data_IF_264293797613
#
_entry.id   IF_264293797613
#
_cell.length_a   1.000
_cell.length_b   1.000
_cell.length_c   1.000
_cell.angle_alpha   90.00
_cell.angle_beta   90.00
_cell.angle_gamma   90.00
#
_symmetry.space_group_name_H-M   'P 1'
#
loop_
_entity.id
_entity.type
_entity.pdbx_description
1 polymer ?
#
# COMPACT_ATOMS: atom_id res chain seq x y z
N UNK A 1 8.28 15.00 16.43
CA UNK A 1 7.69 15.57 15.68
C UNK A 1 7.38 16.73 14.82
N UNK A 2 8.34 17.86 15.41
CA UNK A 2 7.97 19.03 15.20
C UNK A 2 9.04 19.12 13.91
N UNK A 3 10.09 18.17 13.03
CA UNK A 3 10.84 18.20 12.84
C UNK A 3 10.67 17.59 11.04
N UNK A 4 9.93 16.71 11.06
CA UNK A 4 9.21 15.85 9.87
C UNK A 4 8.27 16.74 9.67
N UNK A 5 7.32 17.26 10.52
CA UNK A 5 6.41 18.69 9.97
C UNK A 5 7.06 19.72 9.16
N UNK A 6 8.45 20.34 9.55
CA UNK A 6 9.04 20.75 8.75
C UNK A 6 9.49 20.49 6.86
N UNK A 7 10.10 19.61 7.23
CA UNK A 7 10.88 18.78 5.83
C UNK A 7 9.14 18.74 5.33
N UNK A 8 8.29 18.21 5.56
CA UNK A 8 7.01 18.28 4.37
C UNK A 8 6.47 19.43 4.49
N UNK A 9 6.10 20.72 5.29
CA UNK A 9 5.84 21.93 5.13
C UNK A 9 6.66 22.78 4.02
N UNK A 10 7.53 22.25 4.07
CA UNK A 10 9.19 23.36 3.47
C UNK A 10 9.54 22.80 1.53
N UNK A 11 8.86 21.57 2.00
CA UNK A 11 8.92 20.53 0.47
C UNK A 11 7.89 21.26 -0.11
N UNK A 12 6.62 20.97 0.61
CA UNK A 12 5.25 21.55 -0.24
C UNK A 12 4.83 22.59 -0.52
N UNK A 13 5.35 24.08 0.44
CA UNK A 13 5.08 25.40 0.30
C UNK A 13 5.85 26.28 -0.37
N UNK A 14 7.37 26.01 -0.96
CA UNK A 14 8.15 26.83 -1.76
C UNK A 14 7.92 27.35 -3.01
N UNK A 15 7.83 28.83 -3.32
CA UNK A 15 7.15 28.98 -4.83
C UNK A 15 8.36 28.81 -5.68
N UNK A 16 7.99 28.73 -6.87
CA UNK A 16 9.04 28.37 -8.42
C UNK A 16 9.83 29.70 -8.53
N UNK A 17 10.87 29.50 -9.13
CA UNK A 17 11.60 30.23 -9.85
C UNK A 17 13.26 29.99 -9.67
N UNK A 18 14.45 29.53 -10.40
CA UNK A 18 14.41 29.71 -11.84
C UNK A 18 15.56 29.00 -12.73
N UNK A 19 15.14 28.51 -14.09
CA UNK A 19 16.03 28.31 -14.63
C UNK A 19 17.36 27.08 -14.74
N UNK A 20 17.25 26.57 -15.86
CA UNK A 20 18.24 24.93 -16.12
C UNK A 20 20.19 25.16 -16.49
N UNK A 21 20.48 24.99 -15.71
CA UNK A 21 21.88 24.56 -15.93
C UNK A 21 22.37 23.58 -16.41
N UNK A 22 23.07 23.42 -17.52
CA UNK A 22 23.24 22.36 -18.74
C UNK A 22 23.39 21.76 -17.55
N UNK A 23 23.02 20.22 -17.79
CA UNK A 23 23.47 18.81 -17.39
C UNK A 23 24.58 18.44 -18.23
N UNK A 24 25.46 18.21 -17.82
CA UNK A 24 26.50 17.32 -18.01
C UNK A 24 26.16 15.94 -18.62
N UNK A 25 26.11 15.28 -19.31
CA UNK A 25 25.50 13.64 -19.38
C UNK A 25 26.93 12.93 -19.07
N UNK A 26 27.13 12.41 -17.85
CA UNK A 26 27.63 11.80 -17.86
C UNK A 26 27.53 10.12 -17.94
N UNK A 27 28.35 9.66 -18.55
CA UNK A 27 27.47 7.93 -19.13
C UNK A 27 27.20 7.37 -18.07
N UNK A 28 26.35 6.60 -18.35
CA UNK A 28 25.58 5.64 -17.21
C UNK A 28 27.22 4.56 -17.28
N UNK A 29 27.70 3.97 -16.20
CA UNK A 29 28.33 3.47 -16.14
C UNK A 29 27.89 2.40 -15.57
N UNK A 30 27.46 1.35 -16.50
CA UNK A 30 26.61 -0.18 -16.24
C UNK A 30 27.58 -1.20 -15.29
N UNK A 31 26.59 -1.11 -14.44
CA UNK A 31 26.71 -2.09 -13.00
C UNK A 31 27.65 -3.34 -13.56
N UNK A 32 28.43 -3.93 -12.73
CA UNK A 32 29.45 -5.24 -13.04
C UNK A 32 27.93 -6.04 -13.67
N UNK A 33 28.75 -6.84 -14.93
CA UNK A 33 27.66 -7.83 -15.56
C UNK A 33 27.45 -8.77 -14.66
N UNK A 34 25.71 -9.22 -14.21
CA UNK A 34 25.41 -10.00 -13.99
C UNK A 34 24.63 -11.07 -15.60
N UNK A 35 25.98 -11.37 -15.93
CA UNK A 35 25.17 -12.65 -17.19
C UNK A 35 24.81 -13.75 -16.09
N UNK A 36 23.89 -13.77 -16.10
CA UNK A 36 22.66 -14.62 -15.77
C UNK A 36 21.01 -14.82 -16.17
N UNK A 37 20.53 -15.39 -16.30
CA UNK A 37 18.82 -15.73 -16.39
C UNK A 37 18.08 -15.51 -14.98
N UNK A 38 18.67 -14.98 -14.24
CA UNK A 38 18.25 -15.10 -12.83
C UNK A 38 16.99 -13.88 -12.98
N UNK A 39 16.35 -14.13 -11.82
CA UNK A 39 15.50 -13.20 -11.55
C UNK A 39 15.82 -12.10 -10.76
N UNK A 40 15.23 -10.56 -10.79
CA UNK A 40 15.91 -9.06 -10.69
C UNK A 40 15.14 -9.28 -9.00
N UNK A 41 16.10 -9.59 -7.82
CA UNK A 41 15.50 -9.47 -6.40
C UNK A 41 15.84 -8.29 -5.33
N UNK A 42 14.89 -8.25 -4.96
CA UNK A 42 15.55 -6.96 -3.42
C UNK A 42 15.08 -7.61 -2.72
N UNK A 43 15.92 -6.92 -1.35
CA UNK A 43 15.63 -7.23 0.48
C UNK A 43 15.28 -6.24 0.54
N UNK A 44 14.47 -5.75 1.59
CA UNK A 44 14.82 -4.49 2.47
C UNK A 44 14.93 -4.55 3.77
N UNK A 45 15.65 -3.41 4.29
CA UNK A 45 15.91 -3.42 5.64
C UNK A 45 15.09 -2.51 6.07
N UNK A 46 14.59 -2.38 7.13
CA UNK A 46 13.53 -1.42 7.80
C UNK A 46 14.55 -0.96 9.29
N UNK A 47 14.60 0.41 9.64
CA UNK A 47 15.72 0.79 10.39
C UNK A 47 15.02 1.57 11.50
N UNK A 48 14.77 0.80 12.70
CA UNK A 48 13.86 1.67 13.67
C UNK A 48 13.04 0.83 15.13
N UNK A 49 13.81 1.75 16.11
CA UNK A 49 13.42 1.05 17.69
C UNK A 49 11.81 0.43 17.62
N UNK A 50 11.34 1.32 17.15
CA UNK A 50 9.78 2.01 17.25
C UNK A 50 9.36 0.47 16.76
N UNK A 51 9.78 0.44 15.80
CA UNK A 51 9.27 -0.80 15.06
C UNK A 51 9.34 -2.41 15.45
N UNK A 52 10.54 -2.60 16.25
CA UNK A 52 10.68 -3.93 17.07
C UNK A 52 10.05 -3.58 18.55
N UNK A 53 9.67 -2.61 19.31
CA UNK A 53 9.39 -2.21 20.04
C UNK A 53 7.34 -2.38 20.13
N UNK A 54 7.02 -2.28 18.84
CA UNK A 54 5.47 -2.85 18.54
C UNK A 54 5.06 -1.03 18.39
N UNK A 55 5.72 0.07 18.77
CA UNK A 55 5.31 1.20 18.96
C UNK A 55 4.41 2.17 17.79
N UNK A 56 5.19 1.60 16.42
CA UNK A 56 4.95 1.81 15.38
C UNK A 56 4.53 0.50 13.96
N UNK A 57 3.00 0.49 13.68
CA UNK A 57 3.29 -0.41 12.47
C UNK A 57 4.13 0.08 11.52
N UNK A 58 4.87 -0.95 10.91
CA UNK A 58 5.61 -0.82 9.60
C UNK A 58 4.51 -0.89 8.60
N UNK A 59 4.23 0.81 8.23
CA UNK A 59 3.45 0.52 6.16
C UNK A 59 4.79 0.20 5.58
N UNK A 60 5.90 1.00 5.54
CA UNK A 60 7.23 1.01 4.47
C UNK A 60 7.39 -0.51 4.18
N UNK A 61 7.60 -1.31 4.37
CA UNK A 61 7.87 -2.61 3.32
C UNK A 61 6.71 -2.99 2.80
N UNK A 62 5.16 -3.33 3.48
CA UNK A 62 4.02 -3.02 2.85
C UNK A 62 4.46 -2.18 1.55
N UNK A 63 4.43 -1.25 1.47
CA UNK A 63 4.44 -0.29 0.19
C UNK A 63 5.58 -0.36 -0.58
N UNK A 64 6.33 -0.49 -0.17
CA UNK A 64 7.53 -1.09 -1.40
C UNK A 64 7.92 -2.23 -1.40
N UNK A 65 7.22 -3.51 -1.10
CA UNK A 65 6.55 -4.85 -1.61
C UNK A 65 6.07 -4.75 -2.83
N UNK A 66 4.74 -3.96 -2.59
CA UNK A 66 3.85 -3.99 -3.27
C UNK A 66 4.02 -2.69 -5.02
N UNK A 67 5.26 -2.05 -4.37
CA UNK A 67 5.76 -0.96 -5.78
C UNK A 67 6.75 -1.87 -6.05
N UNK A 68 7.73 -2.55 -5.39
CA UNK A 68 9.06 -3.49 -6.49
C UNK A 68 8.19 -4.03 -6.88
N UNK A 69 7.43 -4.91 -6.87
CA UNK A 69 6.50 -6.17 -7.27
C UNK A 69 5.67 -5.44 -8.97
N UNK A 70 5.35 -3.99 -8.57
CA UNK A 70 4.38 -3.60 -9.70
C UNK A 70 5.59 -2.88 -11.07
N UNK A 71 6.98 -3.27 -10.47
CA UNK A 71 7.78 -3.14 -11.11
C UNK A 71 8.75 -4.09 -11.89
N UNK A 72 8.73 -4.76 -11.57
CA UNK A 72 8.81 -6.27 -11.93
C UNK A 72 10.13 -7.47 -10.80
N UNK A 73 9.78 -6.38 -9.69
CA UNK A 73 11.15 -6.80 -8.89
C UNK A 73 10.61 -7.99 -7.62
N UNK A 74 11.12 -9.18 -7.92
CA UNK A 74 10.53 -9.55 -6.86
C UNK A 74 11.39 -9.63 -5.05
N UNK A 75 10.51 -8.98 -4.46
CA UNK A 75 10.75 -8.95 -3.11
C UNK A 75 11.48 -9.91 -1.75
N UNK A 76 12.87 -10.83 -1.70
CA UNK A 76 12.46 -11.74 -1.09
C UNK A 76 13.29 -11.99 0.32
N UNK A 77 13.56 -11.14 0.81
CA UNK A 77 13.40 -10.69 2.55
C UNK A 77 13.27 -9.35 2.87
N UNK A 78 12.39 -9.44 3.68
CA UNK A 78 12.30 -7.82 4.62
C UNK A 78 13.11 -8.22 5.78
N UNK A 79 14.14 -7.52 6.64
CA UNK A 79 14.50 -7.51 7.95
C UNK A 79 14.12 -5.80 8.75
N UNK A 80 13.70 -6.19 10.26
CA UNK A 80 13.54 -4.93 10.78
C UNK A 80 15.11 -5.12 12.29
N UNK A 81 15.31 -4.14 11.85
CA UNK A 81 16.52 -4.00 13.09
C UNK A 81 16.73 -2.98 13.72
N UNK A 82 17.42 -2.79 14.70
CA UNK A 82 17.70 -1.71 15.52
C UNK A 82 18.43 -0.64 15.36
N UNK A 83 18.50 0.44 16.09
CA UNK A 83 18.89 2.06 15.19
C UNK A 83 20.58 1.76 15.51
N UNK A 84 21.54 0.43 15.52
CA UNK A 84 22.59 -0.10 16.03
C UNK A 84 23.34 -0.10 14.77
N UNK A 85 24.62 0.91 14.59
CA UNK A 85 25.24 0.75 13.24
C UNK A 85 26.02 -0.60 12.90
N UNK A 86 26.47 -1.22 14.04
CA UNK A 86 27.04 -2.92 13.60
C UNK A 86 26.01 -3.99 12.96
N UNK A 87 24.90 -3.81 13.62
CA UNK A 87 23.46 -4.67 13.50
C UNK A 87 23.29 -4.11 11.95
N UNK A 88 22.99 -2.82 11.82
CA UNK A 88 22.87 -1.98 10.38
C UNK A 88 23.92 -2.39 9.12
N UNK A 89 25.28 -2.33 9.60
CA UNK A 89 26.15 -3.03 8.82
C UNK A 89 26.53 -4.53 8.12
N UNK A 90 26.53 -4.68 9.05
CA UNK A 90 26.16 -6.17 9.27
C UNK A 90 24.88 -6.99 7.99
N UNK A 91 23.84 -6.53 8.50
CA UNK A 91 22.48 -6.65 7.74
C UNK A 91 22.71 -6.51 5.97
N UNK A 92 23.30 -5.15 5.76
CA UNK A 92 23.58 -4.22 4.58
C UNK A 92 23.88 -5.20 4.03
N UNK A 93 25.89 -5.62 4.63
CA UNK A 93 26.57 -6.46 3.75
C UNK A 93 26.19 -7.57 3.53
N UNK A 94 25.29 -8.22 3.98
CA UNK A 94 24.74 -9.93 3.96
C UNK A 94 23.84 -9.49 2.50
N UNK A 95 22.72 -8.64 2.73
CA UNK A 95 22.00 -7.92 1.95
C UNK A 95 22.65 -7.74 0.64
N UNK A 96 23.62 -6.88 0.14
CA UNK A 96 23.94 -6.49 -0.83
C UNK A 96 24.99 -7.96 -1.52
N UNK A 97 25.69 -8.41 -1.22
CA UNK A 97 25.84 -9.63 -1.94
C UNK A 97 24.98 -10.56 -2.24
N UNK A 98 23.81 -10.70 -1.76
CA UNK A 98 22.63 -11.84 -2.14
C UNK A 98 21.35 -11.04 -2.92
N UNK A 99 20.86 -9.36 -3.18
CA UNK A 99 19.90 -9.62 -4.09
C UNK A 99 20.41 -8.53 -4.89
N UNK A 100 19.70 -7.84 -6.03
CA UNK A 100 19.88 -7.29 -6.61
C UNK A 100 20.25 -5.60 -6.76
N UNK A 101 18.81 -5.74 -5.59
CA UNK A 101 18.51 -4.23 -4.63
C UNK A 101 18.82 -4.60 -3.26
N UNK A 102 19.20 -3.33 -2.45
CA UNK A 102 18.89 -3.15 -1.42
C UNK A 102 18.05 -1.98 -0.81
N UNK A 103 17.06 -2.03 -0.30
CA UNK A 103 16.43 -0.91 0.11
C UNK A 103 16.35 -0.64 1.44
N UNK A 104 16.96 0.22 2.22
CA UNK A 104 16.41 0.61 3.63
C UNK A 104 15.59 1.51 3.88
N UNK A 105 14.71 1.82 5.17
CA UNK A 105 13.94 2.86 5.34
C UNK A 105 13.92 3.26 6.27
N UNK A 106 14.65 4.22 7.39
CA UNK A 106 14.68 4.83 8.43
C UNK A 106 16.40 5.50 8.92
N UNK A 107 16.59 5.59 10.08
CA UNK A 107 17.79 6.29 10.47
C UNK A 107 18.47 7.14 9.81
N UNK A 108 17.87 7.93 8.90
CA UNK A 108 18.52 9.19 8.11
C UNK A 108 18.60 10.53 8.46
N UNK A 109 17.71 10.64 9.79
CA UNK A 109 17.41 12.02 10.03
C UNK A 109 18.57 12.80 11.01
N UNK A 110 18.53 13.75 11.47
CA UNK A 110 19.89 14.75 12.26
C UNK A 110 19.82 14.13 13.77
N UNK A 111 19.05 13.36 14.30
CA UNK A 111 19.01 13.11 15.67
C UNK A 111 20.29 11.67 15.86
N UNK A 112 20.72 11.26 17.11
CA UNK A 112 22.09 10.70 17.63
C UNK A 112 21.92 9.58 16.68
N UNK A 113 20.36 9.06 17.15
CA UNK A 113 20.06 7.73 16.65
C UNK A 113 20.19 7.27 14.75
N UNK A 114 19.96 8.38 14.34
CA UNK A 114 20.06 8.21 12.78
C UNK A 114 21.20 7.93 12.29
N UNK A 115 21.20 6.39 11.96
CA UNK A 115 23.03 5.67 11.92
C UNK A 115 23.14 4.93 10.59
N UNK A 116 22.15 5.78 9.73
CA UNK A 116 22.07 4.30 8.21
C UNK A 116 23.01 4.72 7.80
N UNK A 117 23.60 6.36 7.41
CA UNK A 117 24.73 6.39 6.82
C UNK A 117 25.92 5.62 6.86
N UNK A 118 26.04 6.03 8.64
CA UNK A 118 27.46 5.26 9.37
C UNK A 118 27.70 3.93 9.13
N UNK A 119 26.23 3.48 9.20
CA UNK A 119 26.17 1.83 8.70
C UNK A 119 26.70 1.14 7.57
N UNK A 120 25.82 2.35 6.31
CA UNK A 120 26.36 1.78 5.43
C UNK A 120 27.46 2.05 4.51
N UNK A 121 28.63 2.93 5.09
CA UNK A 121 29.93 3.29 4.80
C UNK A 121 30.67 2.31 5.98
N UNK A 122 30.47 1.62 7.03
CA UNK A 122 30.78 0.62 7.34
C UNK A 122 30.79 -0.92 6.84
N UNK A 123 29.93 -1.02 6.21
CA UNK A 123 29.27 -2.03 5.52
C UNK A 123 30.52 -2.27 4.12
N UNK A 124 30.74 -0.98 3.66
CA UNK A 124 31.69 -1.38 2.92
C UNK A 124 32.71 -0.75 3.04
N UNK A 125 33.67 -0.71 3.89
CA UNK A 125 34.61 0.04 4.35
C UNK A 125 35.13 1.07 3.89
N UNK A 126 34.03 2.22 3.98
CA UNK A 126 34.29 3.42 3.87
C UNK A 126 34.26 4.50 4.99
N UNK A 127 34.28 5.81 4.39
CA UNK A 127 34.29 6.52 5.51
C UNK A 127 33.20 7.84 5.22
N UNK A 128 32.44 8.71 6.26
CA UNK A 128 31.31 9.29 5.98
C UNK A 128 31.54 10.85 6.04
N UNK A 129 31.43 11.44 4.91
CA UNK A 129 32.21 12.67 4.34
C UNK A 129 31.01 13.89 3.89
N UNK A 130 31.09 14.89 4.53
CA UNK A 130 30.21 16.27 3.86
C UNK A 130 30.22 15.91 2.06
N UNK A 131 28.81 15.31 1.69
CA UNK A 131 28.44 15.79 0.32
C UNK A 131 28.66 17.60 -0.54
N UNK A 132 29.65 17.98 -1.04
CA UNK A 132 29.24 19.36 -1.80
C UNK A 132 27.72 19.57 -1.78
N UNK A 133 26.84 18.91 -2.74
CA UNK A 133 25.57 19.29 -3.29
C UNK A 133 24.71 19.08 -1.99
N UNK A 134 24.79 17.94 -0.99
CA UNK A 134 23.86 17.84 0.12
C UNK A 134 23.92 18.86 0.65
N UNK A 135 25.24 19.60 0.94
CA UNK A 135 25.65 20.32 2.02
C UNK A 135 24.92 22.10 1.20
N UNK A 136 24.67 21.95 -0.04
CA UNK A 136 24.06 23.29 -0.43
C UNK A 136 22.53 23.31 -0.52
N UNK A 137 21.85 21.63 -0.37
CA UNK A 137 20.62 21.39 -0.36
C UNK A 137 20.42 21.85 1.49
N UNK A 138 20.75 21.52 1.96
CA UNK A 138 20.82 21.68 3.34
C UNK A 138 20.76 23.16 3.95
N UNK A 139 21.65 23.46 3.67
CA UNK A 139 21.60 25.22 3.62
C UNK A 139 20.40 26.07 2.97
N UNK A 140 20.01 25.49 1.50
CA UNK A 140 18.92 25.75 1.45
C UNK A 140 17.39 25.71 1.82
N UNK A 141 17.47 24.82 2.43
CA UNK A 141 16.29 24.13 3.10
C UNK A 141 16.37 24.40 4.67
N UNK A 142 17.20 24.68 5.43
CA UNK A 142 17.32 25.19 7.16
C UNK A 142 17.97 26.32 6.88
N UNK A 143 18.44 26.81 6.01
CA UNK A 143 19.33 27.88 6.21
C UNK A 143 20.52 28.00 6.95
N UNK A 144 20.63 26.98 7.47
CA UNK A 144 22.08 26.37 8.23
C UNK A 144 23.65 26.54 7.08
N UNK A 145 24.64 26.88 7.77
CA UNK A 145 25.96 27.12 7.45
C UNK A 145 27.20 26.24 7.77
N UNK A 146 26.52 26.16 9.22
CA UNK A 146 27.46 25.21 10.40
C UNK A 146 28.04 24.25 10.05
N UNK A 147 28.63 23.68 10.40
CA UNK A 147 29.26 22.38 10.23
C UNK A 147 28.89 21.28 11.49
N UNK A 148 28.56 22.07 12.25
CA UNK A 148 28.35 21.62 13.42
C UNK A 148 26.81 21.38 14.16
N UNK A 149 26.28 21.35 13.06
CA UNK A 149 24.50 21.81 13.01
C UNK A 149 24.19 20.67 13.22
N UNK A 150 23.09 20.28 13.69
CA UNK A 150 22.16 18.82 13.45
C UNK A 150 22.37 18.19 12.13
N UNK A 151 21.15 19.13 11.34
CA UNK A 151 21.20 19.31 9.87
C UNK A 151 21.98 19.08 8.92
N UNK A 152 23.33 19.05 9.08
CA UNK A 152 24.38 18.82 8.61
C UNK A 152 24.66 17.35 8.27
N UNK A 153 24.13 16.48 9.56
CA UNK A 153 24.33 15.19 9.09
C UNK A 153 24.02 14.97 8.07
N UNK A 154 22.33 15.07 7.29
CA UNK A 154 21.95 15.01 6.31
C UNK A 154 22.77 14.98 4.75
N UNK A 155 23.99 16.00 5.15
CA UNK A 155 24.79 15.99 3.95
C UNK A 155 26.12 15.06 3.86
N UNK A 156 26.30 14.28 5.19
CA UNK A 156 27.29 13.45 5.70
C UNK A 156 27.08 12.10 4.95
N UNK A 157 27.37 11.46 4.04
CA UNK A 157 27.20 10.29 3.63
C UNK A 157 28.82 9.47 3.09
N UNK A 158 28.39 8.20 3.02
CA UNK A 158 29.70 7.43 2.19
C UNK A 158 30.60 7.55 1.41
N UNK A 159 31.46 8.07 1.27
CA UNK A 159 32.47 8.97 0.05
C UNK A 159 31.90 8.26 -1.33
N UNK A 160 31.50 6.75 -1.49
CA UNK A 160 30.94 6.51 -3.03
C UNK A 160 29.32 6.55 -3.16
N UNK A 161 29.08 7.91 -2.44
CA UNK A 161 27.39 7.74 -2.83
C UNK A 161 27.27 8.49 -4.41
N UNK A 162 26.20 8.21 -4.48
CA UNK A 162 25.29 8.54 -5.44
C UNK A 162 24.33 9.11 -5.07
N UNK A 163 23.75 10.32 -5.61
CA UNK A 163 22.81 11.48 -5.59
C UNK A 163 21.98 11.16 -6.51
N UNK A 164 20.66 9.91 -6.35
CA UNK A 164 19.00 10.18 -7.66
C UNK A 164 18.37 11.01 -7.39
N UNK A 165 18.39 11.71 -8.48
CA UNK A 165 16.79 12.46 -8.97
C UNK A 165 15.38 12.03 -9.41
N UNK A 166 14.68 11.67 -8.51
CA UNK A 166 13.49 11.15 -9.40
C UNK A 166 12.44 12.79 -9.51
N UNK A 167 11.17 12.26 -9.99
CA UNK A 167 10.29 13.36 -10.37
C UNK A 167 8.66 12.93 -9.94
N UNK A 168 8.40 13.87 -8.73
CA UNK A 168 7.37 13.95 -8.37
C UNK A 168 5.73 13.44 -9.13
N UNK A 169 4.93 12.23 -9.13
CA UNK A 169 4.43 11.81 -9.66
C UNK A 169 2.86 13.02 -9.61
N UNK A 170 2.94 13.75 -8.53
CA UNK A 170 1.65 14.24 -8.22
C UNK A 170 1.88 15.97 -9.38
N UNK A 171 2.87 16.35 -9.28
CA UNK A 171 3.30 17.27 -9.95
C UNK A 171 4.06 17.50 -11.16
N UNK A 172 4.69 16.61 -11.50
CA UNK A 172 5.36 16.48 -12.57
C UNK A 172 6.86 17.23 -12.20
N UNK A 173 6.93 18.33 -11.33
CA UNK A 173 8.84 18.68 -10.90
C UNK A 173 9.30 17.74 -10.29
N UNK A 174 10.91 17.95 -10.44
CA UNK A 174 11.42 17.64 -9.94
C UNK A 174 11.37 16.90 -8.51
N UNK A 175 12.10 15.80 -8.01
CA UNK A 175 12.28 15.78 -6.26
C UNK A 175 13.90 17.14 -5.82
N UNK A 176 13.36 17.47 -4.86
CA UNK A 176 14.00 18.81 -4.42
C UNK A 176 15.61 18.18 -3.80
N UNK A 177 15.25 16.82 -3.08
CA UNK A 177 16.12 16.43 -2.36
C UNK A 177 16.23 15.00 -3.17
N UNK A 178 17.30 14.36 -3.14
CA UNK A 178 17.39 12.97 -3.88
C UNK A 178 18.06 12.30 -3.00
N UNK A 179 17.75 10.69 -3.33
CA UNK A 179 17.79 9.65 -2.53
C UNK A 179 19.33 9.14 -2.65
N UNK A 180 20.32 9.01 -2.03
CA UNK A 180 21.23 8.72 -1.43
C UNK A 180 21.47 7.11 -1.73
N UNK A 181 22.29 6.51 -2.53
CA UNK A 181 22.44 5.56 -2.65
C UNK A 181 24.47 4.71 -3.22
N UNK A 182 24.48 3.71 -2.19
CA UNK A 182 26.02 2.95 -2.50
C UNK A 182 25.83 1.71 -3.08
N UNK A 183 26.58 1.43 -3.97
CA UNK A 183 26.75 0.33 -4.96
C UNK A 183 25.11 -0.03 -5.19
N UNK A 184 24.62 -1.08 -4.52
CA UNK A 184 22.93 -1.62 -4.85
C UNK A 184 22.01 -1.11 -3.57
N UNK A 185 22.65 -0.80 -2.44
CA UNK A 185 21.86 -0.06 -1.30
C UNK A 185 21.35 1.28 -1.57
N UNK A 186 20.05 1.43 -1.53
CA UNK A 186 18.90 3.01 -1.71
C UNK A 186 19.00 3.35 -0.06
N UNK A 187 19.08 4.11 0.38
CA UNK A 187 18.50 4.52 1.65
C UNK A 187 17.59 5.26 1.74
N UNK A 188 16.14 5.21 1.92
CA UNK A 188 14.74 5.55 2.15
C UNK A 188 14.64 6.38 3.44
N UNK A 189 14.01 7.63 3.42
CA UNK A 189 13.45 8.38 4.86
C UNK A 189 12.56 7.11 5.22
N UNK A 190 12.78 6.81 6.78
CA UNK A 190 11.78 6.59 7.68
C UNK A 190 10.24 6.47 7.90
N UNK A 191 10.52 7.84 7.46
CA UNK A 191 9.06 8.62 7.41
C UNK A 191 8.00 8.21 6.17
N UNK A 192 6.82 7.53 6.44
CA UNK A 192 6.31 6.78 5.27
C UNK A 192 5.92 7.68 3.90
N UNK A 193 5.48 8.74 4.39
CA UNK A 193 4.91 10.10 3.25
C UNK A 193 5.87 10.21 1.93
N UNK A 194 7.25 10.41 2.91
CA UNK A 194 8.52 10.90 2.30
C UNK A 194 9.01 9.64 1.28
N UNK A 195 9.21 8.12 1.84
CA UNK A 195 9.82 7.18 1.42
C UNK A 195 8.49 6.76 0.33
N UNK A 196 7.24 6.78 -0.03
CA UNK A 196 6.31 6.98 -0.54
C UNK A 196 6.51 7.51 -2.23
N UNK A 197 6.68 9.04 -1.50
CA UNK A 197 7.07 9.97 -2.53
C UNK A 197 8.23 9.09 -3.77
N UNK A 198 9.64 9.34 -2.68
CA UNK A 198 10.51 8.92 -3.08
C UNK A 198 11.00 7.54 -4.40
N UNK A 199 10.00 6.57 -3.76
CA UNK A 199 10.56 5.28 -4.46
C UNK A 199 9.34 5.16 -5.71
N UNK A 200 7.87 6.07 -5.88
CA UNK A 200 7.02 6.34 -6.95
C UNK A 200 7.98 7.53 -7.98
N UNK A 201 8.61 8.55 -7.37
CA UNK A 201 9.60 9.20 -8.24
C UNK A 201 10.90 8.62 -8.86
N UNK A 202 11.53 7.68 -8.59
CA UNK A 202 12.67 6.97 -9.01
C UNK A 202 12.32 5.62 -9.32
N UNK A 203 10.75 4.93 -9.57
CA UNK A 203 10.77 4.12 -10.21
C UNK A 203 11.45 3.40 -11.48
N UNK A 204 11.86 4.49 -11.68
CA UNK A 204 12.80 4.21 -12.93
C UNK A 204 13.88 3.34 -12.34
N UNK A 205 14.58 3.77 -11.77
CA UNK A 205 15.88 2.70 -11.22
C UNK A 205 15.74 1.43 -10.77
N UNK A 206 14.21 0.44 -10.44
CA UNK A 206 13.77 -0.59 -10.29
C UNK A 206 13.11 -1.17 -11.28
N UNK A 207 13.04 -0.49 -12.34
CA UNK A 207 11.89 -1.50 -13.38
C UNK A 207 12.46 -2.49 -14.06
N UNK A 208 11.89 -3.39 -14.20
CA UNK A 208 12.12 -4.78 -14.85
C UNK A 208 11.38 -4.99 -15.76
N UNK A 209 11.11 -4.68 -17.01
CA UNK A 209 10.76 -5.15 -17.78
C UNK A 209 10.13 -6.23 -18.34
N UNK A 210 11.55 -7.22 -17.83
CA UNK A 210 11.61 -8.71 -18.42
C UNK A 210 10.22 -9.63 -17.50
N UNK A 211 10.07 -9.08 -16.30
CA UNK A 211 9.22 -9.52 -15.26
C UNK A 211 7.78 -8.98 -15.37
N UNK A 212 6.93 -9.65 -15.67
CA UNK A 212 5.51 -8.94 -14.73
C UNK A 212 4.86 -10.50 -13.83
N UNK A 213 4.46 -9.68 -12.71
CA UNK A 213 2.97 -10.52 -11.92
C UNK A 213 1.64 -10.39 -11.79
N UNK A 214 1.31 -11.55 -12.31
CA UNK A 214 -0.14 -11.79 -12.25
C UNK A 214 -0.43 -12.83 -11.21
N UNK A 215 -1.72 -12.19 -10.88
CA UNK A 215 -2.23 -12.50 -9.46
C UNK A 215 -4.05 -12.80 -10.20
N UNK A 216 -4.25 -14.05 -8.94
CA UNK A 216 -6.02 -14.06 -8.87
C UNK A 216 -6.25 -14.66 -7.84
N UNK A 217 -7.68 -14.44 -7.69
CA UNK A 217 -8.11 -14.46 -6.45
C UNK A 217 -9.18 -15.16 -6.46
N UNK A 218 -9.86 -15.87 -5.61
CA UNK A 218 -10.72 -17.13 -5.54
C UNK A 218 -11.35 -17.61 -4.05
N UNK A 219 -12.69 -16.51 -4.21
CA UNK A 219 -13.26 -16.77 -2.94
C UNK A 219 -14.36 -18.37 -1.95
N UNK A 220 -14.36 -18.91 -1.15
CA UNK A 220 -14.92 -19.90 -0.73
C UNK A 220 -15.54 -20.40 0.56
N UNK A 221 -16.90 -20.73 0.34
CA UNK A 221 -17.59 -20.89 1.91
C UNK A 221 -17.28 -22.35 2.68
N UNK A 222 -16.22 -22.88 2.20
CA UNK A 222 -15.74 -24.23 2.49
C UNK A 222 -14.20 -23.70 3.47
N UNK A 223 -14.27 -24.90 4.51
CA UNK A 223 -13.02 -24.91 5.43
C UNK A 223 -12.03 -25.24 4.78
N UNK A 224 -10.74 -24.88 5.26
CA UNK A 224 -9.77 -24.74 4.40
C UNK A 224 -9.07 -26.68 4.15
N UNK A 225 -9.54 -27.05 5.67
CA UNK A 225 -9.34 -28.78 5.33
C UNK A 225 -9.83 -29.35 4.64
N UNK A 226 -11.20 -29.08 3.99
CA UNK A 226 -11.21 -29.73 3.18
C UNK A 226 -10.94 -29.22 1.76
N UNK A 227 -10.41 -28.19 1.47
CA UNK A 227 -9.52 -27.54 0.37
C UNK A 227 -8.43 -28.28 0.34
N UNK A 228 -7.63 -28.34 1.25
CA UNK A 228 -6.52 -28.88 1.31
C UNK A 228 -5.93 -30.19 0.64
N UNK A 229 -6.73 -31.34 0.41
CA UNK A 229 -6.22 -32.17 -0.79
C UNK A 229 -6.42 -31.59 -2.17
N UNK A 230 -7.38 -30.86 -2.78
CA UNK A 230 -7.34 -30.34 -3.74
C UNK A 230 -6.33 -29.24 -3.86
N UNK A 231 -5.77 -28.06 -3.07
CA UNK A 231 -4.98 -27.67 -2.79
C UNK A 231 -3.52 -28.08 -3.42
N UNK A 232 -2.86 -29.62 -2.61
CA UNK A 232 -1.58 -30.10 -2.55
C UNK A 232 -2.11 -30.44 -4.10
N UNK A 233 -2.87 -31.44 -4.45
CA UNK A 233 -2.91 -31.62 -5.87
C UNK A 233 -2.43 -30.50 -7.24
N UNK A 234 -3.20 -29.57 -7.07
CA UNK A 234 -2.86 -28.36 -7.65
C UNK A 234 -1.74 -27.97 -7.40
N UNK A 235 -1.12 -27.87 -6.34
CA UNK A 235 0.82 -27.08 -5.82
C UNK A 235 1.30 -28.58 -6.51
N UNK A 236 1.16 -29.30 -7.07
CA UNK A 236 1.63 -30.68 -7.07
C UNK A 236 1.25 -30.23 -9.06
N UNK A 237 0.85 -29.97 -9.26
CA UNK A 237 0.52 -29.64 -10.98
C UNK A 237 1.62 -28.62 -11.17
N UNK A 238 1.24 -27.52 -10.70
CA UNK A 238 1.56 -26.50 -11.16
C UNK A 238 2.57 -25.12 -10.07
N UNK A 239 2.76 -26.30 -8.94
CA UNK A 239 3.98 -25.13 -8.23
C UNK A 239 5.38 -24.57 -8.51
N UNK A 240 5.63 -25.15 -9.72
CA UNK A 240 6.73 -25.17 -10.19
C UNK A 240 6.74 -23.71 -10.73
N UNK A 241 5.59 -22.89 -11.27
CA UNK A 241 5.29 -22.10 -11.95
C UNK A 241 4.13 -20.93 -11.48
N UNK A 242 3.46 -21.86 -10.49
CA UNK A 242 2.31 -20.74 -9.81
C UNK A 242 2.44 -20.94 -8.29
N UNK A 243 2.59 -19.73 -7.52
CA UNK A 243 2.35 -20.02 -6.34
C UNK A 243 1.04 -19.91 -6.05
N UNK A 244 1.08 -21.12 -5.17
CA UNK A 244 -0.62 -20.86 -4.44
C UNK A 244 -0.42 -20.76 -3.19
N UNK A 245 -1.65 -20.04 -2.55
CA UNK A 245 -1.72 -19.45 -0.93
C UNK A 245 -3.32 -19.38 -0.81
N UNK A 246 -3.50 -20.17 0.56
CA UNK A 246 -4.50 -20.37 1.40
C UNK A 246 -4.60 -19.82 2.17
N UNK A 247 -5.69 -18.68 2.53
CA UNK A 247 -5.93 -17.53 3.83
C UNK A 247 -7.62 -17.69 4.15
N UNK A 248 -7.59 -18.42 5.34
CA UNK A 248 -9.02 -18.57 6.29
C UNK A 248 -9.08 -17.45 6.62
N UNK A 249 -10.54 -16.85 6.81
CA UNK A 249 -11.08 -15.66 7.32
C UNK A 249 -11.88 -16.02 8.48
N UNK A 250 -12.01 -16.65 9.59
CA UNK A 250 -12.59 -17.11 10.55
C UNK A 250 -13.86 -16.22 11.01
N UNK A 251 -13.87 -14.60 10.52
CA UNK A 251 -14.99 -13.87 11.51
C UNK A 251 -15.64 -13.13 10.03
N UNK A 252 -15.70 -13.52 8.77
CA UNK A 252 -16.25 -13.55 7.55
C UNK A 252 -17.21 -13.64 7.37
N UNK A 253 -18.21 -13.38 7.48
CA UNK A 253 -19.84 -14.03 7.11
C UNK A 253 -19.68 -14.03 5.51
N UNK A 254 -19.22 -13.64 4.67
CA UNK A 254 -19.13 -13.54 3.50
C UNK A 254 -18.66 -14.63 2.40
N UNK A 255 -16.95 -15.33 2.78
CA UNK A 255 -16.64 -16.33 2.68
C UNK A 255 -15.69 -16.58 3.54
N UNK A 256 -15.39 -17.96 3.48
CA UNK A 256 -14.28 -18.88 4.72
C UNK A 256 -13.08 -18.49 4.65
N UNK A 257 -12.68 -18.90 3.06
CA UNK A 257 -11.29 -18.83 2.77
C UNK A 257 -10.73 -18.21 1.43
N UNK A 258 -9.80 -17.49 1.16
CA UNK A 258 -9.50 -16.60 0.56
C UNK A 258 -7.69 -17.48 -0.46
N UNK A 259 -8.77 -18.17 -1.16
CA UNK A 259 -7.60 -18.43 -2.43
C UNK A 259 -7.14 -17.33 -3.31
N UNK A 260 -5.21 -17.30 -3.27
CA UNK A 260 -4.54 -16.74 -3.98
C UNK A 260 -3.84 -17.17 -4.94
N UNK A 261 -3.86 -17.24 -6.46
CA UNK A 261 -2.76 -17.93 -7.44
C UNK A 261 -1.69 -16.57 -8.11
N UNK A 262 -0.57 -16.70 -7.78
CA UNK A 262 0.67 -15.91 -8.50
C UNK A 262 1.48 -16.62 -9.31
N UNK A 263 1.68 -15.78 -10.51
CA UNK A 263 2.11 -16.72 -11.32
C UNK A 263 3.61 -15.21 -12.35
N UNK A 264 4.73 -15.53 -12.52
CA UNK A 264 5.06 -14.59 -13.70
C UNK A 264 4.95 -15.09 -15.06
N UNK A 265 3.63 -16.50 -15.25
CA UNK A 265 3.09 -16.29 -16.48
C UNK A 265 1.79 -16.47 -16.42
N UNK A 266 1.21 -15.45 -17.52
CA UNK A 266 -0.15 -15.10 -16.98
C UNK A 266 -1.35 -16.51 -17.76
N UNK A 267 -0.06 -17.36 -18.65
CA UNK A 267 -0.70 -18.29 -19.71
C UNK A 267 -1.00 -19.92 -18.01
N UNK A 268 0.64 -20.06 -17.55
CA UNK A 268 0.47 -20.96 -16.29
C UNK A 268 -0.32 -19.74 -15.02
N UNK A 269 -1.06 -19.23 -14.68
CA UNK A 269 -2.19 -18.81 -13.98
C UNK A 269 -3.38 -19.12 -14.34
N UNK A 270 -3.91 -18.60 -15.89
CA UNK A 270 -5.08 -18.73 -15.96
C UNK A 270 -5.31 -20.64 -15.88
N UNK A 271 -4.25 -21.63 -16.26
CA UNK A 271 -4.49 -23.09 -16.49
C UNK A 271 -4.50 -23.21 -14.93
N UNK A 272 -3.56 -22.95 -14.18
CA UNK A 272 -3.68 -23.24 -12.56
C UNK A 272 -5.44 -22.95 -11.97
N UNK A 273 -5.50 -21.52 -12.31
CA UNK A 273 -6.75 -21.11 -12.06
C UNK A 273 -8.31 -21.74 -12.58
N UNK A 274 -7.96 -22.36 -13.78
CA UNK A 274 -8.96 -23.06 -14.42
C UNK A 274 -9.06 -24.61 -13.69
N UNK A 275 -7.90 -24.69 -13.33
CA UNK A 275 -8.11 -26.29 -12.77
C UNK A 275 -8.87 -25.71 -11.27
N UNK A 276 -8.82 -24.94 -10.87
CA UNK A 276 -9.18 -25.12 -9.28
C UNK A 276 -10.89 -24.74 -9.90
N UNK A 277 -11.04 -23.76 -10.87
CA UNK A 277 -12.29 -23.68 -11.07
C UNK A 277 -13.37 -24.92 -11.42
N UNK A 278 -12.48 -26.17 -12.43
CA UNK A 278 -12.99 -27.32 -12.91
C UNK A 278 -13.57 -28.55 -11.50
N UNK A 279 -12.56 -28.30 -10.69
CA UNK A 279 -12.72 -29.07 -9.26
C UNK A 279 -12.89 -28.74 -8.35
N UNK A 280 -13.06 -27.50 -7.80
CA UNK A 280 -13.83 -26.84 -6.89
C UNK A 280 -15.65 -27.13 -6.92
N UNK A 281 -16.12 -27.60 -6.32
CA UNK A 281 -17.58 -27.55 -5.99
C UNK A 281 -18.21 -26.35 -6.25
N UNK A 282 -18.99 -26.09 -7.47
CA UNK A 282 -19.70 -24.79 -7.89
C UNK A 282 -20.29 -23.89 -6.67
N UNK A 283 -20.99 -24.66 -5.48
CA UNK A 283 -21.80 -24.56 -4.89
C UNK A 283 -21.06 -23.49 -3.80
N UNK A 284 -19.63 -24.17 -3.37
CA UNK A 284 -18.95 -23.77 -2.82
C UNK A 284 -17.83 -22.36 -3.23
N UNK A 285 -17.88 -21.60 -4.46
CA UNK A 285 -17.36 -20.87 -5.06
C UNK A 285 -18.40 -19.47 -5.05
N UNK A 286 -18.05 -18.35 -3.96
CA UNK A 286 -18.45 -17.46 -3.89
C UNK A 286 -17.86 -16.22 -4.99
N UNK A 287 -18.81 -15.70 -5.78
CA UNK A 287 -18.52 -14.42 -6.60
C UNK A 287 -18.34 -13.43 -5.14
N UNK A 288 -16.98 -12.81 -5.00
CA UNK A 288 -16.89 -11.65 -4.11
C UNK A 288 -17.45 -10.44 -4.67
N UNK A 289 -18.50 -9.88 -4.76
CA UNK A 289 -18.80 -8.55 -4.76
C UNK A 289 -18.04 -7.40 -4.06
N UNK A 290 -17.33 -6.60 -4.69
CA UNK A 290 -16.28 -5.61 -3.84
C UNK A 290 -16.75 -4.55 -3.99
N UNK A 291 -17.87 -3.82 -4.65
CA UNK A 291 -18.47 -3.15 -4.21
C UNK A 291 -20.16 -3.39 -4.43
N UNK A 292 -20.68 -3.69 -3.39
CA UNK A 292 -22.15 -4.25 -2.67
C UNK A 292 -23.00 -2.62 -3.21
N UNK A 293 -22.05 -1.47 -2.78
CA UNK A 293 -22.90 -0.18 -2.58
C UNK A 293 -23.68 0.27 -4.04
N UNK A 294 -22.81 0.13 -4.94
CA UNK A 294 -22.96 0.69 -6.20
C UNK A 294 -23.96 -0.34 -6.86
N UNK A 295 -24.13 -1.56 -6.64
CA UNK A 295 -25.18 -2.57 -7.04
C UNK A 295 -26.20 -2.47 -6.24
N UNK A 296 -26.44 -2.00 -5.52
CA UNK A 296 -27.36 -2.52 -4.22
C UNK A 296 -28.84 -1.68 -4.64
N UNK A 297 -29.06 -0.69 -5.92
CA UNK A 297 -30.11 -0.47 -6.64
C UNK A 297 -30.81 -2.09 -7.55
N UNK A 298 -30.06 -2.37 -7.84
CA UNK A 298 -30.52 -3.47 -8.37
C UNK A 298 -30.37 -5.05 -8.22
N UNK A 299 -29.68 -4.93 -7.26
CA UNK A 299 -30.05 -6.41 -5.93
C UNK A 299 -30.94 -6.51 -5.23
N UNK A 300 -31.38 -5.36 -4.83
CA UNK A 300 -32.73 -5.06 -3.56
C UNK A 300 -33.96 -5.23 -4.53
N UNK A 301 -34.17 -4.13 -5.51
CA UNK A 301 -35.26 -4.87 -6.36
C UNK A 301 -34.88 -5.96 -7.29
N UNK A 302 -34.02 -6.67 -7.66
CA UNK A 302 -34.22 -8.22 -8.33
C UNK A 302 -34.83 -8.90 -7.04
N UNK A 303 -34.31 -8.32 -5.49
CA UNK A 303 -34.77 -9.01 -4.71
C UNK A 303 -36.65 -8.80 -4.67
N UNK A 304 -36.79 -7.81 -4.36
CA UNK A 304 -38.51 -7.07 -4.43
C UNK A 304 -38.84 -8.24 -5.66
N UNK A 305 -38.39 -8.38 -6.15
CA UNK A 305 -39.58 -8.98 -7.60
C UNK A 305 -39.44 -10.32 -7.77
N UNK A 306 -38.44 -10.99 -6.60
CA UNK A 306 -37.97 -12.58 -6.78
C UNK A 306 -39.13 -13.23 -6.12
N UNK A 307 -40.63 -12.85 -5.83
CA UNK A 307 -41.54 -13.35 -5.34
C UNK A 307 -41.68 -14.54 -4.08
N UNK A 308 -40.13 -14.39 -3.45
CA UNK A 308 -39.96 -14.73 -2.12
C UNK A 308 -40.30 -14.34 -1.20
N UNK A 309 -41.02 -14.62 0.06
CA UNK A 309 -41.77 -14.05 1.53
C UNK A 309 -40.91 -13.11 1.55
N UNK A 310 -39.29 -12.76 1.68
CA UNK A 310 -39.04 -11.78 1.97
C UNK A 310 -38.94 -10.56 0.72
N UNK A 311 -38.65 -11.31 0.30
CA UNK A 311 -38.63 -10.14 -1.52
C UNK A 311 -39.98 -9.66 -1.59
N UNK A 312 -41.23 -10.13 -0.85
CA UNK A 312 -42.64 -9.03 -0.82
C UNK A 312 -42.47 -8.21 0.52
N UNK A 313 -41.79 -8.66 1.52
CA UNK A 313 -41.66 -7.41 2.77
C UNK A 313 -40.52 -6.29 2.38
N UNK A 314 -39.72 -6.87 1.50
CA UNK A 314 -38.86 -5.72 0.83
C UNK A 314 -39.68 -4.37 -0.56
N UNK A 315 -40.67 -5.23 -1.08
CA UNK A 315 -41.01 -4.77 -2.44
C UNK A 315 -42.24 -3.37 -1.28
N UNK A 316 -42.76 -4.31 -0.17
CA UNK A 316 -43.31 -3.25 0.62
C UNK A 316 -43.12 -2.14 1.69
N UNK A 317 -41.35 -2.42 1.92
CA UNK A 317 -40.95 -1.68 2.15
C UNK A 317 -40.44 -0.22 1.57
N UNK A 318 -39.86 -0.98 0.22
CA UNK A 318 -39.63 -0.39 -0.95
C UNK A 318 -40.30 0.61 -1.07
N UNK A 319 -42.01 0.51 -1.86
CA UNK A 319 -43.01 1.50 -1.76
C UNK A 319 -43.32 2.19 -0.83
N UNK A 320 -42.99 1.93 0.14
CA UNK A 320 -43.28 3.04 1.63
C UNK A 320 -41.86 4.42 1.59
N UNK A 321 -40.80 3.99 0.93
CA UNK A 321 -39.93 4.91 0.33
C UNK A 321 -39.77 5.40 -0.50
N UNK A 322 -40.25 4.71 -1.66
CA UNK A 322 -40.34 5.65 -3.13
C UNK A 322 -41.57 6.65 -2.72
N UNK A 323 -43.20 6.30 -2.04
CA UNK A 323 -44.18 7.17 -1.88
C UNK A 323 -43.51 8.22 -0.67
N UNK A 324 -42.67 8.15 -0.10
CA UNK A 324 -42.04 9.32 0.85
C UNK A 324 -41.06 10.22 -0.53
N UNK A 325 -40.52 9.43 -1.20
CA UNK A 325 -39.48 10.15 -2.04
C UNK A 325 -40.34 11.11 -3.30
N UNK A 326 -42.03 10.81 -3.29
CA UNK A 326 -42.81 11.60 -4.21
C UNK A 326 -43.48 12.39 -3.55
N UNK A 327 -43.42 12.49 -1.88
CA UNK A 327 -44.27 13.48 -1.44
C UNK A 327 -43.01 14.65 -0.89
N UNK A 328 -41.93 14.42 -0.76
CA UNK A 328 -40.71 15.09 -0.07
C UNK A 328 -39.23 15.31 -1.24
N UNK A 329 -38.53 16.58 -1.15
CA UNK A 329 -37.34 16.56 -1.78
C UNK A 329 -36.57 15.69 -1.04
N UNK A 330 -35.26 15.16 -1.46
CA UNK A 330 -34.21 14.07 -0.73
C UNK A 330 -33.74 15.20 0.11
N UNK A 331 -33.89 16.42 0.50
CA UNK A 331 -33.14 16.93 1.33
C UNK A 331 -33.86 17.03 2.76
N UNK A 332 -35.39 16.82 2.45
CA UNK A 332 -36.66 17.05 3.32
C UNK A 332 -36.19 15.69 4.21
N UNK A 333 -35.87 14.39 3.69
CA UNK A 333 -36.16 13.53 4.37
C UNK A 333 -34.24 13.19 5.23
N UNK A 334 -34.68 12.26 6.45
CA UNK A 334 -33.62 11.79 6.97
C UNK A 334 -33.77 10.42 7.12
N UNK A 335 -32.40 9.79 7.68
CA UNK A 335 -32.69 8.74 7.73
C UNK A 335 -32.44 8.15 9.30
N UNK A 336 -33.25 7.66 10.28
CA UNK A 336 -32.26 7.25 11.40
C UNK A 336 -31.82 6.32 12.08
N UNK A 337 -30.35 6.41 11.86
CA UNK A 337 -29.32 5.32 12.05
C UNK A 337 -28.38 5.46 13.87
N UNK A 338 -28.51 4.08 13.97
CA UNK A 338 -28.00 3.83 15.67
C UNK A 338 -27.00 2.81 15.10
N UNK A 339 -27.36 2.52 13.99
CA UNK A 339 -26.03 1.37 13.74
C UNK A 339 -26.49 0.21 14.02
N UNK A 340 -28.03 0.08 14.63
CA UNK A 340 -28.81 -1.43 14.74
C UNK A 340 -28.76 -1.56 13.10
N UNK A 341 -29.43 -3.14 13.43
CA UNK A 341 -29.84 -4.54 12.33
C UNK A 341 -30.81 -3.61 11.62
N UNK A 342 -31.67 -3.40 12.20
CA UNK A 342 -32.87 -2.88 11.35
C UNK A 342 -32.94 -1.70 10.81
N UNK A 343 -32.25 -0.47 11.47
CA UNK A 343 -31.97 0.77 10.67
C UNK A 343 -31.22 0.70 9.79
N UNK A 344 -29.54 -0.16 9.71
CA UNK A 344 -28.95 -0.91 8.95
C UNK A 344 -29.46 -1.24 7.28
N UNK A 345 -30.91 -2.04 7.60
CA UNK A 345 -31.25 -2.79 7.04
C UNK A 345 -32.38 -1.67 5.81
N UNK A 346 -33.23 -0.34 6.92
CA UNK A 346 -33.71 0.86 6.10
C UNK A 346 -32.13 1.32 5.56
N UNK A 347 -30.84 1.80 5.52
CA UNK A 347 -30.24 2.59 4.88
C UNK A 347 -30.13 1.92 3.79
N UNK A 348 -29.77 0.41 3.81
CA UNK A 348 -29.85 0.08 2.58
C UNK A 348 -30.59 -0.14 1.42
N UNK A 349 -31.78 0.23 1.78
CA UNK A 349 -33.08 0.02 1.31
C UNK A 349 -33.08 1.44 0.72
N UNK A 350 -33.14 2.55 1.69
CA UNK A 350 -33.35 3.73 1.01
C UNK A 350 -32.18 4.06 0.31
N UNK A 351 -30.65 3.59 0.67
CA UNK A 351 -29.85 4.02 -0.54
C UNK A 351 -30.11 3.50 -2.09
N UNK A 352 -30.53 2.10 -2.10
CA UNK A 352 -31.18 1.26 -3.25
C UNK A 352 -32.34 2.27 -3.89
N UNK A 353 -33.62 3.02 -2.97
CA UNK A 353 -34.29 3.57 -3.52
C UNK A 353 -33.86 4.63 -4.13
N UNK A 354 -32.98 5.98 -3.46
CA UNK A 354 -32.53 6.84 -3.86
C UNK A 354 -31.60 6.76 -5.27
N UNK A 355 -31.13 5.60 -5.04
CA UNK A 355 -29.87 5.49 -6.37
C UNK A 355 -30.72 4.98 -7.22
N UNK A 356 -31.64 4.35 -7.79
CA UNK A 356 -32.65 3.91 -8.72
C UNK A 356 -33.20 5.33 -9.28
N UNK A 357 -33.81 5.82 -8.44
CA UNK A 357 -34.78 7.42 -8.98
C UNK A 357 -33.57 8.79 -9.45
N UNK A 358 -32.49 8.80 -8.60
CA UNK A 358 -31.46 9.64 -8.85
C UNK A 358 -30.11 9.25 -9.08
N UNK A 359 -30.18 8.37 -10.36
CA UNK A 359 -28.31 7.61 -10.63
C UNK A 359 -27.20 8.91 -10.69
N UNK A 360 -27.68 9.93 -11.26
CA UNK A 360 -26.45 10.90 -11.35
C UNK A 360 -26.22 12.00 -10.24
N UNK A 361 -26.72 11.26 -9.03
CA UNK A 361 -26.69 11.83 -7.39
C UNK A 361 -25.30 11.87 -7.08
N UNK A 362 -24.70 12.93 -6.39
CA UNK A 362 -23.65 13.37 -6.19
C UNK A 362 -23.55 13.41 -4.33
N UNK A 363 -24.75 13.76 -4.39
CA UNK A 363 -24.79 14.76 -2.13
C UNK A 363 -25.14 13.07 -1.76
N UNK A 364 -24.47 13.23 -0.34
CA UNK A 364 -24.55 11.93 0.75
C UNK A 364 -25.94 12.21 0.88
N UNK A 365 -26.52 10.85 1.48
CA UNK A 365 -27.51 10.56 2.48
C UNK A 365 -27.93 11.43 3.58
N UNK A 366 -28.80 12.36 3.82
CA UNK A 366 -28.77 12.64 5.23
C UNK A 366 -29.33 11.90 6.04
N UNK A 367 -28.43 11.41 7.38
CA UNK A 367 -28.55 10.88 8.29
C UNK A 367 -28.79 10.97 9.55
N UNK A 368 -29.51 10.83 10.42
CA UNK A 368 -29.85 11.50 11.97
C UNK A 368 -29.04 10.31 12.83
N UNK A 369 -28.11 10.71 13.60
CA UNK A 369 -27.99 9.39 14.91
C UNK A 369 -27.92 10.32 16.09
N UNK A 370 -28.35 10.03 17.06
CA UNK A 370 -28.94 10.39 18.68
C UNK A 370 -27.44 9.88 19.09
N UNK A 371 -26.77 10.42 19.78
CA UNK A 371 -25.67 9.65 20.40
C UNK A 371 -26.65 9.31 21.76
N UNK A 372 -26.06 8.05 22.14
CA UNK A 372 -26.37 7.83 23.91
C UNK A 372 -25.18 7.69 24.87
N UNK A 373 -25.72 7.90 25.93
CA UNK A 373 -24.58 8.49 27.29
C UNK A 373 -23.35 7.73 27.36
N UNK A 374 -23.48 6.34 26.87
CA UNK A 374 -22.94 5.36 27.18
C UNK A 374 -22.67 4.20 25.46
N UNK A 375 -22.60 4.70 24.60
CA UNK A 375 -22.71 3.98 23.45
C UNK A 375 -21.17 2.52 23.20
N UNK A 376 -21.66 1.38 22.90
CA UNK A 376 -19.98 0.49 22.96
C UNK A 376 -19.55 1.22 21.59
N UNK A 377 -17.83 1.28 22.08
CA UNK A 377 -16.81 1.91 21.07
C UNK A 377 -16.73 1.21 19.58
N UNK A 378 -17.43 -0.07 19.12
CA UNK A 378 -17.67 -0.54 17.67
C UNK A 378 -18.22 -0.14 17.34
N UNK A 379 -19.68 0.12 18.03
CA UNK A 379 -20.62 0.53 17.43
C UNK A 379 -20.54 2.25 17.07
N UNK A 380 -19.96 2.83 17.46
CA UNK A 380 -19.73 4.41 17.09
C UNK A 380 -18.19 3.76 16.04
N UNK A 381 -17.39 3.31 16.22
CA UNK A 381 -16.47 2.68 14.95
C UNK A 381 -17.55 2.52 13.77
N UNK A 382 -18.12 1.96 13.83
CA UNK A 382 -19.39 1.37 12.86
C UNK A 382 -19.78 2.41 12.01
N UNK A 383 -20.47 3.70 12.56
CA UNK A 383 -21.25 4.67 12.64
C UNK A 383 -20.12 5.35 11.52
N UNK A 384 -19.16 5.49 12.54
CA UNK A 384 -17.80 6.71 11.99
C UNK A 384 -17.85 6.31 10.01
N UNK A 385 -17.15 4.56 9.83
CA UNK A 385 -17.47 4.26 8.71
C UNK A 385 -18.00 4.44 7.87
N UNK A 386 -19.12 3.96 8.36
CA UNK A 386 -20.14 3.98 7.33
C UNK A 386 -20.30 5.42 6.69
N UNK A 387 -20.55 6.49 7.68
CA UNK A 387 -20.01 7.84 7.23
C UNK A 387 -19.14 8.40 6.18
N UNK A 388 -18.28 7.36 6.22
CA UNK A 388 -16.91 8.10 4.93
C UNK A 388 -17.48 7.00 3.77
N UNK A 389 -18.43 5.71 3.97
CA UNK A 389 -18.47 5.34 2.44
C UNK A 389 -19.86 6.52 2.07
#
# INVERSE_FOLDING_TARGET
MHWALRICKSVLRAPGASQPSRAMAVRSTALPGHNGHGAVTAGIIIIGDEILKGLVQDTNSFFMCRKLRSLGVKVAKISVIPDDVDAIAVEISSFAARFTYVLTAGGIGPTHDDVTFEAVAKAFGEQVRPHPELVALVHRFFGKTDVGCPEMKLARVPESSLLNYGTDKRTGDALKYPLVSVRNVYVFPGIPVLMERALEGLGHLFRNERTRFHSRELYVSADETLLAPLLNQANACFGSHTQLGSYPDWVNNYYRVKLTLDSESEQHLEEAYSFLLQNLPPAVIIPLVTDPVARAAMDVYALAESGSALGQKVAAALRTLEEALDRFRLAQICVGFNGGKDCTALLHLFHAAVQRRFPERKEKVPVLYIRVVSPFPEMEQFIQATVQR
#
